data_IF_413391375752
#
_entry.id   IF_413391375752
#
_cell.length_a   1.000
_cell.length_b   1.000
_cell.length_c   1.000
_cell.angle_alpha   90.00
_cell.angle_beta   90.00
_cell.angle_gamma   90.00
#
_symmetry.space_group_name_H-M   'P 1'
#
loop_
_entity.id
_entity.type
_entity.pdbx_description
1 polymer ?
#
# COMPACT_ATOMS: atom_id res chain seq x y z
N UNK A 1 -8.95 15.15 19.97
CA UNK A 1 -10.15 14.87 19.50
C UNK A 1 -10.62 13.52 19.36
N UNK A 2 -11.33 12.40 19.34
CA UNK A 2 -11.49 11.36 19.75
C UNK A 2 -11.92 11.39 17.51
N UNK A 3 -11.45 10.94 16.15
CA UNK A 3 -11.72 10.48 15.51
C UNK A 3 -12.84 9.84 15.04
N UNK A 4 -13.52 10.71 14.61
CA UNK A 4 -15.00 10.10 14.66
C UNK A 4 -15.23 8.98 13.27
N UNK A 5 -15.28 7.94 13.25
CA UNK A 5 -15.34 6.89 12.15
C UNK A 5 -16.72 6.94 11.16
N UNK A 6 -17.73 7.06 11.91
CA UNK A 6 -18.66 7.30 11.38
C UNK A 6 -18.82 9.01 10.41
N UNK A 7 -18.46 9.66 10.60
CA UNK A 7 -17.86 10.94 9.85
C UNK A 7 -17.11 10.53 9.01
N UNK A 8 -15.88 10.78 8.89
CA UNK A 8 -14.98 10.06 8.39
C UNK A 8 -15.48 9.32 6.82
N UNK A 9 -15.93 8.43 7.27
CA UNK A 9 -17.00 7.14 6.74
C UNK A 9 -18.03 8.49 5.09
N UNK A 10 -18.83 9.08 6.30
CA UNK A 10 -20.02 9.70 5.49
C UNK A 10 -19.59 10.43 4.53
N UNK A 11 -18.00 11.36 5.13
CA UNK A 11 -17.76 12.69 4.42
C UNK A 11 -16.75 12.26 3.00
N UNK A 12 -15.92 10.84 3.11
CA UNK A 12 -15.38 10.14 2.20
C UNK A 12 -16.41 9.74 1.01
N UNK A 13 -17.46 9.51 1.12
CA UNK A 13 -18.74 9.14 0.14
C UNK A 13 -19.11 10.50 -0.36
N UNK A 14 -19.43 11.07 0.68
CA UNK A 14 -20.22 12.13 -0.22
C UNK A 14 -19.43 13.20 -1.13
N UNK A 15 -17.72 13.14 -0.74
CA UNK A 15 -16.73 13.44 -1.83
C UNK A 15 -16.43 12.50 -2.66
N UNK A 16 -16.28 11.59 -2.52
CA UNK A 16 -16.43 10.98 -3.99
C UNK A 16 -17.60 10.69 -4.89
N UNK A 17 -18.76 11.49 -4.66
CA UNK A 17 -19.95 10.76 -4.83
C UNK A 17 -20.02 12.08 -6.51
N UNK A 18 -19.83 11.21 -7.48
CA UNK A 18 -19.42 12.20 -8.48
C UNK A 18 -18.13 12.40 -8.91
N UNK A 19 -17.02 12.53 -8.48
CA UNK A 19 -16.01 12.40 -8.38
C UNK A 19 -14.74 10.91 -8.43
N UNK A 20 -15.51 10.03 -8.87
CA UNK A 20 -14.79 8.52 -8.96
C UNK A 20 -14.30 8.31 -9.84
N UNK A 21 -14.01 8.99 -10.89
CA UNK A 21 -13.48 9.07 -12.43
C UNK A 21 -11.86 8.39 -12.19
N UNK A 22 -11.22 9.73 -11.81
CA UNK A 22 -9.98 10.22 -11.74
C UNK A 22 -9.09 9.33 -10.85
N UNK A 23 -9.72 8.74 -9.19
CA UNK A 23 -9.13 7.97 -8.41
C UNK A 23 -9.33 7.08 -9.13
N UNK A 24 -10.22 6.22 -9.97
CA UNK A 24 -10.29 4.80 -9.93
C UNK A 24 -9.39 4.30 -11.04
N UNK A 25 -9.34 5.25 -12.06
CA UNK A 25 -8.70 5.19 -12.97
C UNK A 25 -6.79 5.26 -12.55
N UNK A 26 -6.84 5.98 -11.73
CA UNK A 26 -5.28 6.21 -11.10
C UNK A 26 -5.18 4.95 -10.09
N UNK A 27 -5.75 4.52 -9.56
CA UNK A 27 -5.86 3.22 -8.45
C UNK A 27 -4.87 1.99 -9.90
N UNK A 28 -6.43 2.00 -10.85
CA UNK A 28 -6.34 0.73 -11.76
C UNK A 28 -4.61 0.78 -12.56
N UNK A 29 -4.04 2.14 -12.68
CA UNK A 29 -2.96 2.31 -13.17
C UNK A 29 -1.92 2.13 -12.86
N UNK A 30 -1.82 2.35 -11.49
CA UNK A 30 -0.74 2.09 -10.49
C UNK A 30 -0.91 0.38 -9.90
N UNK A 31 -1.91 -0.46 -9.87
CA UNK A 31 -1.84 -1.20 -9.92
C UNK A 31 -1.46 -2.06 -11.06
N UNK A 32 -1.95 -2.43 -11.97
CA UNK A 32 -1.24 -2.35 -13.35
C UNK A 32 -0.04 -2.19 -13.78
N UNK A 33 0.44 -0.65 -13.34
CA UNK A 33 1.89 -0.96 -13.09
C UNK A 33 3.03 -1.88 -12.12
N UNK A 34 1.97 -2.70 -11.17
CA UNK A 34 2.43 -3.60 -10.32
C UNK A 34 2.63 -4.58 -10.94
N UNK A 35 1.84 -5.09 -11.05
CA UNK A 35 1.56 -6.45 -11.89
C UNK A 35 2.17 -6.73 -13.37
N UNK A 36 2.37 -5.41 -13.79
CA UNK A 36 3.25 -5.69 -14.95
C UNK A 36 4.49 -6.26 -14.67
N UNK A 37 5.07 -4.96 -13.21
CA UNK A 37 6.42 -4.97 -12.86
C UNK A 37 6.90 -6.50 -12.44
N UNK A 38 5.61 -6.82 -12.12
CA UNK A 38 6.44 -8.85 -11.68
C UNK A 38 6.70 -9.59 -12.88
N UNK A 39 5.74 -9.30 -13.16
CA UNK A 39 5.49 -9.89 -15.06
C UNK A 39 7.01 -9.81 -15.25
N UNK A 40 7.89 -8.65 -15.58
CA UNK A 40 8.58 -8.09 -16.17
C UNK A 40 10.15 -8.86 -15.82
N UNK A 41 9.43 -8.74 -14.28
CA UNK A 41 11.26 -9.18 -13.46
C UNK A 41 10.67 -10.91 -13.65
N UNK A 42 10.15 -11.58 -13.48
CA UNK A 42 9.87 -13.01 -14.30
C UNK A 42 10.59 -13.51 -15.30
N UNK A 43 10.09 -12.54 -16.70
CA UNK A 43 10.34 -12.58 -17.58
C UNK A 43 11.95 -12.08 -18.17
N UNK A 44 12.08 -11.44 -17.33
CA UNK A 44 13.80 -11.32 -17.42
C UNK A 44 14.88 -11.98 -16.70
N UNK A 45 14.32 -12.88 -15.31
CA UNK A 45 14.89 -13.56 -14.66
C UNK A 45 14.25 -14.88 -14.43
N UNK A 46 14.46 -15.41 -15.43
CA UNK A 46 13.62 -16.81 -15.60
C UNK A 46 14.57 -17.91 -14.77
N UNK A 47 13.75 -18.82 -14.05
CA UNK A 47 14.33 -19.58 -13.17
C UNK A 47 14.58 -19.84 -11.60
N UNK A 48 15.66 -21.16 -10.97
CA UNK A 48 15.38 -20.65 -9.76
C UNK A 48 17.74 -20.27 -9.49
N UNK A 49 17.28 -20.06 -10.14
CA UNK A 49 19.17 -20.22 -10.16
C UNK A 49 19.34 -18.76 -8.72
N UNK A 50 20.44 -18.34 -8.10
CA UNK A 50 20.84 -17.51 -7.02
C UNK A 50 20.83 -16.22 -8.04
N UNK A 51 21.46 -16.30 -9.35
CA UNK A 51 21.50 -14.89 -10.08
C UNK A 51 19.59 -14.62 -10.91
N UNK A 52 19.35 -15.38 -11.07
CA UNK A 52 17.65 -14.75 -11.71
C UNK A 52 16.96 -14.22 -10.53
N UNK A 53 17.29 -15.10 -9.03
CA UNK A 53 16.55 -14.53 -7.39
C UNK A 53 16.84 -13.64 -7.37
N UNK A 54 18.12 -12.77 -7.29
CA UNK A 54 18.51 -11.96 -6.70
C UNK A 54 18.53 -11.07 -7.61
N UNK A 55 18.56 -10.91 -8.99
CA UNK A 55 18.54 -10.01 -10.47
C UNK A 55 17.13 -9.55 -10.37
N UNK A 56 16.44 -10.24 -10.47
CA UNK A 56 14.84 -10.38 -10.67
C UNK A 56 14.33 -9.50 -8.90
N UNK A 57 15.00 -9.62 -7.90
CA UNK A 57 14.45 -9.23 -6.63
C UNK A 57 14.88 -7.62 -6.93
N UNK A 58 16.16 -6.77 -7.14
CA UNK A 58 16.74 -6.26 -7.07
C UNK A 58 16.44 -5.05 -8.35
N UNK A 59 15.57 -5.63 -9.44
CA UNK A 59 14.76 -4.93 -10.27
C UNK A 59 13.45 -4.83 -10.34
N UNK A 60 13.26 -5.75 -10.03
CA UNK A 60 11.71 -5.39 -8.50
C UNK A 60 11.73 -4.64 -8.15
N UNK A 61 13.00 -4.53 -7.15
CA UNK A 61 13.08 -3.05 -6.07
C UNK A 61 13.29 -1.88 -6.76
N UNK A 62 14.23 -1.58 -8.08
CA UNK A 62 14.38 -0.52 -8.41
C UNK A 62 13.13 0.28 -9.31
N UNK A 63 12.17 -0.94 -9.98
CA UNK A 63 10.74 -0.86 -10.29
C UNK A 63 9.81 0.02 -9.61
N UNK A 64 9.69 -0.64 -8.15
CA UNK A 64 8.63 -0.07 -6.87
C UNK A 64 9.21 1.15 -6.57
N UNK A 65 10.24 1.60 -6.88
CA UNK A 65 10.43 3.22 -6.42
C UNK A 65 10.25 4.13 -7.49
N UNK A 66 9.83 3.59 -8.75
CA UNK A 66 9.49 4.48 -9.82
C UNK A 66 7.54 4.35 -9.29
N UNK A 67 7.58 3.21 -9.33
CA UNK A 67 5.74 2.92 -8.65
C UNK A 67 5.52 4.00 -7.81
N UNK A 68 6.26 4.51 -6.53
CA UNK A 68 6.18 4.84 -5.65
C UNK A 68 5.58 6.51 -5.59
N UNK A 69 6.61 6.87 -6.89
CA UNK A 69 6.29 8.41 -7.12
C UNK A 69 4.66 8.56 -7.80
N UNK A 70 4.73 7.87 -8.62
CA UNK A 70 2.65 7.16 -8.97
C UNK A 70 2.00 7.28 -7.77
N UNK A 71 2.67 6.19 -6.95
CA UNK A 71 1.32 6.28 -5.70
C UNK A 71 1.37 7.62 -5.11
N UNK A 72 2.17 7.91 -4.51
CA UNK A 72 2.41 9.22 -4.14
C UNK A 72 1.79 10.56 -4.80
N UNK A 73 1.41 10.89 -6.23
CA UNK A 73 0.63 11.52 -6.57
C UNK A 73 -0.75 11.09 -6.67
N UNK A 74 -0.75 9.90 -6.57
CA UNK A 74 -2.44 9.22 -6.21
C UNK A 74 -3.14 9.38 -4.95
N UNK A 75 -1.92 9.65 -3.93
CA UNK A 75 -2.38 10.08 -2.61
C UNK A 75 -2.54 11.70 -2.55
N UNK A 76 -2.02 12.32 -3.28
CA UNK A 76 -2.39 13.88 -3.39
C UNK A 76 -3.81 13.87 -4.24
N UNK A 77 -3.91 12.99 -5.31
CA UNK A 77 -5.60 13.19 -5.75
C UNK A 77 -6.68 12.74 -4.45
N UNK A 78 -6.32 11.95 -3.58
CA UNK A 78 -7.03 11.26 -2.53
C UNK A 78 -7.60 12.89 -1.18
N UNK A 79 -6.71 13.10 -1.14
CA UNK A 79 -6.32 14.15 -0.45
C UNK A 79 -7.06 15.71 -1.06
N UNK A 80 -7.08 16.02 -2.24
CA UNK A 80 -7.70 16.80 -3.23
C UNK A 80 -8.83 16.54 -3.00
N UNK A 81 -9.10 15.43 -3.02
CA UNK A 81 -11.18 15.05 -2.78
C UNK A 81 -11.62 15.55 -1.83
N UNK A 82 -10.43 14.94 -0.80
CA UNK A 82 -10.92 15.10 0.56
C UNK A 82 -11.04 16.80 0.97
N UNK A 83 -10.79 17.68 0.65
CA UNK A 83 -10.82 18.91 0.48
C UNK A 83 -11.91 19.64 -0.74
N UNK A 84 -11.94 18.68 -1.04
CA UNK A 84 -13.05 19.92 -2.05
C UNK A 84 -12.64 20.44 -3.41
N UNK A 85 -11.06 19.93 -3.27
CA UNK A 85 -10.00 20.99 -3.85
C UNK A 85 -9.92 20.26 -5.52
N UNK A 86 -9.58 21.15 -6.59
CA UNK A 86 -9.31 20.72 -8.05
C UNK A 86 -8.19 19.78 -7.81
N UNK A 87 -8.54 18.53 -9.01
CA UNK A 87 -7.49 17.46 -9.20
C UNK A 87 -7.74 17.00 -10.56
N UNK A 88 -6.08 16.33 -10.98
CA UNK A 88 -6.50 16.20 -12.12
C UNK A 88 -5.60 14.98 -12.32
N UNK A 89 -5.48 14.29 -13.75
CA UNK A 89 -5.11 13.20 -13.79
C UNK A 89 -3.25 13.82 -13.66
N UNK A 90 -3.09 15.28 -14.04
CA UNK A 90 -1.69 15.44 -14.17
C UNK A 90 -0.74 15.31 -12.56
N UNK A 91 -1.73 15.42 -11.35
CA UNK A 91 -0.95 15.24 -10.02
C UNK A 91 -0.61 14.07 -10.08
N UNK A 92 -0.75 12.59 -10.61
CA UNK A 92 -0.30 11.25 -10.67
C UNK A 92 1.11 11.14 -10.85
N UNK A 93 1.84 12.58 -11.54
CA UNK A 93 3.17 12.84 -12.34
C UNK A 93 3.54 14.01 -11.41
N UNK A 94 2.99 14.43 -10.37
CA UNK A 94 3.13 16.05 -9.52
C UNK A 94 4.21 15.54 -9.28
N UNK A 95 4.89 14.65 -8.22
CA UNK A 95 6.22 14.35 -7.67
C UNK A 95 7.54 13.96 -8.66
N UNK A 96 7.35 13.63 -10.10
CA UNK A 96 8.64 13.67 -10.74
C UNK A 96 9.11 14.74 -10.77
N UNK A 97 8.11 16.13 -10.71
CA UNK A 97 8.77 17.55 -10.77
C UNK A 97 9.19 18.08 -9.84
N UNK A 98 8.37 17.58 -8.16
CA UNK A 98 8.27 18.18 -7.51
C UNK A 98 9.13 17.14 -6.38
N UNK A 99 10.36 17.02 -6.15
CA UNK A 99 11.30 16.50 -5.04
C UNK A 99 11.09 15.15 -4.91
N UNK A 100 11.07 13.95 -5.65
CA UNK A 100 10.58 12.67 -6.13
C UNK A 100 11.42 12.07 -5.13
N UNK A 101 12.89 12.65 -4.50
CA UNK A 101 13.34 12.30 -3.27
C UNK A 101 13.19 11.95 -1.93
N UNK A 102 12.06 12.82 -1.88
CA UNK A 102 11.02 12.88 -0.67
C UNK A 102 10.57 11.97 -0.68
N UNK A 103 9.88 11.13 -1.84
CA UNK A 103 8.63 10.19 -1.69
C UNK A 103 9.49 8.83 -1.47
N UNK A 104 10.82 8.89 -2.50
CA UNK A 104 11.76 8.15 -2.72
C UNK A 104 12.02 7.44 -1.36
N UNK A 105 12.94 7.84 -0.71
CA UNK A 105 13.18 8.34 1.25
C UNK A 105 12.17 8.10 1.87
N UNK A 106 11.00 7.94 1.86
CA UNK A 106 10.19 7.64 2.60
C UNK A 106 9.55 6.02 1.90
N UNK A 107 9.34 5.90 0.62
CA UNK A 107 9.17 4.82 0.09
C UNK A 107 10.62 3.64 0.74
N UNK A 108 11.68 4.16 0.64
CA UNK A 108 12.66 2.93 0.59
C UNK A 108 12.38 2.76 2.34
N UNK A 109 12.38 3.43 3.35
CA UNK A 109 11.71 3.21 4.56
C UNK A 109 10.81 2.20 4.87
N UNK A 110 9.59 1.99 4.43
CA UNK A 110 8.79 1.34 4.22
C UNK A 110 8.85 -0.13 3.59
N UNK A 111 9.58 -0.15 2.45
CA UNK A 111 10.26 -1.31 1.73
C UNK A 111 11.22 -1.83 2.69
N UNK A 112 11.99 -1.43 3.45
CA UNK A 112 12.50 -2.01 4.67
C UNK A 112 11.63 -2.55 5.32
N UNK A 113 10.74 -1.88 5.97
CA UNK A 113 10.24 -2.53 7.11
C UNK A 113 9.04 -4.20 6.35
N UNK A 114 8.72 -3.87 4.83
CA UNK A 114 8.09 -4.72 4.41
C UNK A 114 8.92 -6.18 4.30
N UNK A 115 10.50 -5.76 3.67
CA UNK A 115 11.80 -7.01 3.37
C UNK A 115 11.86 -7.43 5.02
N UNK A 116 12.03 -6.98 6.07
CA UNK A 116 12.21 -7.68 7.28
C UNK A 116 11.18 -8.44 8.16
N UNK A 117 9.81 -7.70 7.75
CA UNK A 117 8.65 -8.74 7.88
C UNK A 117 8.15 -9.72 7.05
N UNK A 118 8.86 -9.67 5.74
CA UNK A 118 8.58 -10.87 4.75
C UNK A 118 10.04 -11.93 5.24
N UNK A 119 11.17 -11.71 6.04
CA UNK A 119 12.13 -12.63 5.94
C UNK A 119 11.58 -13.81 6.73
N UNK A 120 10.71 -14.28 7.40
CA UNK A 120 10.46 -15.46 7.99
C UNK A 120 9.70 -16.43 6.57
N UNK A 121 9.04 -15.71 6.13
CA UNK A 121 8.48 -16.46 4.82
C UNK A 121 9.43 -16.82 4.10
N UNK A 122 10.03 -15.94 3.56
CA UNK A 122 11.18 -15.91 2.85
C UNK A 122 12.40 -16.79 3.33
N UNK A 123 12.69 -17.06 4.32
CA UNK A 123 13.19 -18.66 4.80
C UNK A 123 12.89 -19.56 4.76
N UNK A 124 11.70 -19.52 5.32
CA UNK A 124 10.71 -21.04 5.07
C UNK A 124 11.13 -21.55 3.73
N UNK A 125 10.07 -20.23 2.57
CA UNK A 125 10.48 -20.96 1.39
C UNK A 125 11.96 -21.59 0.58
N UNK A 126 12.62 -20.87 0.98
CA UNK A 126 13.99 -21.54 1.11
C UNK A 126 14.37 -22.87 1.40
N UNK A 127 14.33 -22.87 2.75
CA UNK A 127 14.91 -24.27 3.18
C UNK A 127 13.69 -25.40 3.60
N UNK A 128 12.22 -24.97 3.23
CA UNK A 128 11.81 -26.41 3.49
C UNK A 128 10.87 -27.12 1.72
N UNK A 129 10.79 -27.52 1.41
CA UNK A 129 10.36 -28.78 0.24
C UNK A 129 8.64 -29.13 0.64
N UNK A 130 8.11 -29.04 -1.00
CA UNK A 130 6.82 -29.55 -0.51
C UNK A 130 6.51 -30.62 -0.02
N UNK A 131 7.16 -31.21 -0.40
CA UNK A 131 6.98 -32.80 0.05
C UNK A 131 6.30 -33.45 -1.26
N UNK A 132 6.52 -34.98 -0.95
CA UNK A 132 5.79 -36.27 -2.30
C UNK A 132 4.78 -36.62 -1.86
N UNK A 133 4.48 -36.90 -0.52
CA UNK A 133 3.09 -37.32 0.02
C UNK A 133 1.81 -35.75 0.52
N UNK A 134 0.45 -36.33 0.44
CA UNK A 134 -0.37 -35.37 0.42
C UNK A 134 -0.68 -34.73 1.74
N UNK A 135 0.28 -35.78 3.06
CA UNK A 135 -0.09 -35.04 4.01
C UNK A 135 1.20 -34.21 4.55
N UNK A 136 2.85 -34.19 3.83
CA UNK A 136 3.93 -32.94 3.82
C UNK A 136 3.15 -32.14 2.92
N UNK A 137 2.52 -31.89 1.89
CA UNK A 137 2.11 -31.00 0.84
C UNK A 137 1.14 -30.16 1.83
N UNK A 138 0.07 -30.70 2.85
CA UNK A 138 -1.16 -30.16 3.41
C UNK A 138 0.11 -29.44 4.38
N UNK A 139 0.89 -29.65 5.23
CA UNK A 139 1.49 -29.37 6.34
C UNK A 139 2.03 -28.32 5.71
N UNK A 140 2.92 -28.04 4.55
CA UNK A 140 3.70 -27.36 4.33
C UNK A 140 2.63 -26.08 3.63
N UNK A 141 1.91 -26.47 3.06
CA UNK A 141 0.97 -25.40 2.22
C UNK A 141 0.49 -24.48 3.90
N UNK A 142 -0.40 -25.19 4.68
CA UNK A 142 -0.89 -24.44 6.47
C UNK A 142 0.22 -23.93 7.17
N UNK A 143 1.76 -24.59 6.75
CA UNK A 143 2.74 -23.31 7.51
C UNK A 143 2.93 -22.38 6.41
N UNK A 144 2.95 -22.60 5.35
CA UNK A 144 3.54 -21.17 4.33
C UNK A 144 1.95 -20.26 4.80
N UNK A 145 0.79 -20.51 4.84
CA UNK A 145 -0.32 -20.02 4.53
C UNK A 145 -0.16 -18.71 6.15
N UNK A 146 -0.22 -19.77 7.50
CA UNK A 146 0.30 -19.21 8.74
C UNK A 146 1.35 -18.32 8.89
N UNK A 147 2.45 -18.10 8.06
CA UNK A 147 3.64 -17.32 7.63
C UNK A 147 3.14 -16.01 7.12
N UNK A 148 2.65 -16.56 6.22
CA UNK A 148 1.30 -14.94 5.13
C UNK A 148 0.88 -14.62 5.90
N UNK A 149 0.14 -15.03 6.51
CA UNK A 149 -0.63 -13.70 7.82
C UNK A 149 0.03 -13.41 8.56
N UNK A 150 1.26 -14.22 9.27
CA UNK A 150 2.15 -13.41 10.86
C UNK A 150 2.70 -12.06 9.92
N UNK A 151 3.05 -12.32 8.47
CA UNK A 151 3.97 -11.47 8.06
C UNK A 151 3.32 -10.30 7.87
N UNK A 152 2.12 -10.80 7.26
CA UNK A 152 1.04 -9.20 6.79
C UNK A 152 1.11 -8.81 8.06
N UNK A 153 0.49 -9.20 9.38
CA UNK A 153 -0.18 -8.82 10.17
C UNK A 153 1.01 -7.68 11.06
N UNK A 154 2.58 -8.45 10.94
CA UNK A 154 3.83 -7.67 11.80
C UNK A 154 3.89 -6.61 10.90
N UNK A 155 3.73 -6.66 9.14
CA UNK A 155 4.03 -5.41 8.30
C UNK A 155 3.08 -4.58 8.54
N UNK A 156 1.60 -4.81 8.43
CA UNK A 156 0.66 -3.90 9.07
C UNK A 156 1.05 -3.23 10.65
N UNK A 157 1.35 -4.00 11.11
CA UNK A 157 1.56 -2.96 12.67
C UNK A 157 3.19 -2.44 12.38
N UNK A 158 3.92 -2.62 11.87
CA UNK A 158 5.22 -2.03 11.44
C UNK A 158 4.88 -0.93 10.99
N UNK A 159 4.41 -0.94 9.76
CA UNK A 159 3.99 0.17 9.30
C UNK A 159 3.10 1.21 9.23
N UNK A 160 2.20 0.63 10.11
CA UNK A 160 1.00 1.74 11.26
C UNK A 160 1.56 2.98 11.38
N UNK A 161 3.01 3.23 12.19
CA UNK A 161 2.87 4.81 12.44
C UNK A 161 3.59 5.77 11.24
N UNK A 162 3.26 4.68 10.36
CA UNK A 162 3.98 5.40 8.78
C UNK A 162 2.84 6.18 8.16
N UNK A 163 1.55 5.35 8.06
CA UNK A 163 0.42 5.29 7.04
C UNK A 163 0.51 6.34 6.65
N UNK A 164 0.66 7.99 7.47
CA UNK A 164 0.32 9.01 6.93
C UNK A 164 1.38 9.62 6.03
N UNK A 165 2.62 9.44 5.87
CA UNK A 165 3.56 9.89 5.83
C UNK A 165 3.63 10.38 3.99
N UNK A 166 2.78 9.75 3.15
CA UNK A 166 2.68 9.91 2.12
C UNK A 166 1.61 11.02 1.96
N UNK A 167 0.42 11.36 2.42
CA UNK A 167 -0.34 12.61 2.95
C UNK A 167 0.03 13.82 3.53
N UNK A 168 1.20 13.96 4.44
CA UNK A 168 1.88 14.78 4.65
C UNK A 168 3.04 15.19 3.70
N UNK A 169 3.76 14.40 2.84
CA UNK A 169 4.44 14.58 1.69
C UNK A 169 3.22 15.36 0.57
N UNK A 170 1.94 15.23 0.29
CA UNK A 170 1.53 15.28 -0.70
C UNK A 170 0.71 17.37 0.08
N UNK A 171 0.69 17.38 0.94
CA UNK A 171 0.46 18.06 1.83
C UNK A 171 1.18 19.46 1.67
N UNK A 172 2.35 18.90 1.93
CA UNK A 172 3.63 19.78 1.88
C UNK A 172 5.02 18.93 1.46
N UNK A 173 5.39 19.42 0.16
CA UNK A 173 6.08 18.89 -0.76
C UNK A 173 7.23 19.16 -0.12
N UNK A 174 7.80 20.15 0.48
CA UNK A 174 9.01 20.81 0.84
C UNK A 174 9.72 20.13 2.05
N UNK A 175 8.95 19.26 2.95
CA UNK A 175 8.64 18.50 3.89
C UNK A 175 10.02 17.31 3.07
N UNK A 176 11.29 16.97 4.31
CA UNK A 176 11.87 15.69 3.58
C UNK A 176 11.22 14.48 3.83
N UNK A 177 11.51 13.38 3.52
CA UNK A 177 11.69 12.63 3.35
C UNK A 177 10.92 11.83 5.17
N UNK A 178 11.85 11.38 5.90
CA UNK A 178 12.62 11.05 6.98
C UNK A 178 11.46 12.00 7.75
N UNK A 179 11.14 13.38 7.30
CA UNK A 179 10.75 14.41 8.70
C UNK A 179 9.45 13.94 8.51
N UNK A 180 8.84 13.76 7.50
CA UNK A 180 7.37 13.52 7.28
C UNK A 180 7.04 11.82 7.78
N UNK A 181 7.70 10.68 7.63
CA UNK A 181 7.95 9.52 8.86
C UNK A 181 7.66 10.11 9.96
N UNK A 182 8.54 10.51 10.54
CA UNK A 182 8.69 11.45 12.00
C UNK A 182 6.85 11.97 12.48
N UNK A 183 6.83 12.74 11.24
CA UNK A 183 5.38 13.56 11.40
C UNK A 183 4.34 12.54 11.43
N UNK A 184 3.97 11.40 10.74
CA UNK A 184 3.13 10.59 10.57
C UNK A 184 3.43 9.69 11.95
N UNK A 185 4.63 9.08 12.34
CA UNK A 185 4.74 8.52 13.25
C UNK A 185 4.03 9.39 14.99
N UNK A 186 4.08 10.39 14.94
CA UNK A 186 3.86 11.53 15.59
C UNK A 186 2.39 11.79 15.84
N UNK A 187 2.10 11.72 14.53
CA UNK A 187 0.44 12.21 14.15
C UNK A 187 -0.38 10.46 14.50
N UNK A 188 0.22 9.56 14.19
CA UNK A 188 -0.51 8.45 14.76
C UNK A 188 -0.81 8.12 16.01
N UNK A 189 0.07 8.84 16.79
CA UNK A 189 0.55 8.44 18.26
C UNK A 189 -0.69 8.48 19.15
N UNK A 190 -1.46 7.60 19.59
CA UNK A 190 -2.88 7.97 20.06
C UNK A 190 -3.79 7.63 19.44
N UNK A 191 -4.37 7.21 18.33
CA UNK A 191 -4.92 7.04 17.55
C UNK A 191 -4.63 6.14 16.64
N UNK A 192 -3.82 4.80 16.47
CA UNK A 192 -3.85 3.27 16.54
C UNK A 192 -5.22 2.51 16.84
N UNK A 193 -5.82 2.73 17.31
CA UNK A 193 -7.32 1.87 17.65
C UNK A 193 -8.17 2.67 16.65
N UNK A 194 -8.22 3.86 16.75
CA UNK A 194 -9.46 4.00 15.69
C UNK A 194 -9.18 4.06 14.45
N UNK A 195 -7.50 3.85 13.91
CA UNK A 195 -6.70 3.24 12.88
C UNK A 195 -7.59 1.89 12.34
N UNK A 196 -7.10 1.25 13.23
CA UNK A 196 -7.36 -0.39 13.26
C UNK A 196 -8.89 -0.62 13.05
N UNK A 197 -9.84 0.09 13.57
CA UNK A 197 -10.99 -0.47 14.47
C UNK A 197 -11.72 0.56 12.52
N UNK A 198 -11.12 1.33 11.93
CA UNK A 198 -11.03 1.86 10.44
C UNK A 198 -11.01 1.06 9.68
N UNK A 199 -10.09 0.25 9.73
CA UNK A 199 -8.84 -0.74 8.54
C UNK A 199 -10.27 -2.41 8.97
N UNK A 200 -10.71 -2.89 10.00
CA UNK A 200 -11.70 -3.80 10.19
C UNK A 200 -13.04 -3.72 9.83
N UNK A 201 -13.01 -2.25 10.11
CA UNK A 201 -14.95 -2.00 9.23
C UNK A 201 -15.19 -2.34 7.31
N UNK A 202 -13.91 -2.24 6.47
CA UNK A 202 -13.71 -2.69 5.40
C UNK A 202 -13.62 -4.08 5.32
N UNK A 203 -13.15 -5.07 6.22
CA UNK A 203 -12.87 -5.95 6.38
C UNK A 203 -13.89 -6.99 5.57
N UNK A 204 -15.51 -6.67 5.88
CA UNK A 204 -16.03 -7.25 5.52
C UNK A 204 -16.48 -7.05 3.86
N UNK A 205 -16.12 -5.91 3.28
CA UNK A 205 -16.47 -5.43 2.55
C UNK A 205 -15.29 -6.02 1.35
N UNK A 206 -13.70 -6.37 2.25
CA UNK A 206 -12.65 -6.95 1.33
C UNK A 206 -13.19 -8.17 0.94
N UNK A 207 -13.81 -9.27 2.30
CA UNK A 207 -13.97 -10.59 2.06
C UNK A 207 -15.13 -10.57 0.81
N UNK A 208 -16.24 -9.29 0.69
CA UNK A 208 -17.74 -9.53 -0.48
C UNK A 208 -16.60 -9.61 -1.69
N UNK A 209 -15.62 -8.63 -1.76
CA UNK A 209 -14.99 -8.66 -2.99
C UNK A 209 -14.10 -9.89 -3.76
N UNK A 210 -14.24 -11.04 -2.73
CA UNK A 210 -13.62 -12.33 -3.10
C UNK A 210 -14.85 -12.83 -4.31
N UNK A 211 -16.05 -12.62 -3.97
CA UNK A 211 -17.42 -13.35 -4.47
C UNK A 211 -17.82 -12.43 -5.68
N UNK A 212 -16.96 -11.33 -6.18
CA UNK A 212 -17.20 -10.44 -7.24
C UNK A 212 -15.79 -10.31 -8.25
N UNK A 213 -15.51 -11.49 -7.69
CA UNK A 213 -13.97 -11.49 -9.28
C UNK A 213 -12.97 -10.79 -8.32
N UNK A 214 -12.77 -9.77 -7.26
CA UNK A 214 -12.44 -8.95 -6.99
C UNK A 214 -12.70 -7.43 -7.73
N UNK A 215 -13.64 -7.11 -8.87
CA UNK A 215 -14.34 -6.09 -9.25
C UNK A 215 -14.91 -5.47 -8.19
N UNK A 216 -14.96 -5.33 -7.13
CA UNK A 216 -15.59 -4.73 -6.23
C UNK A 216 -14.46 -3.72 -5.74
N UNK A 217 -13.34 -4.42 -5.70
CA UNK A 217 -11.92 -3.33 -5.17
C UNK A 217 -11.98 -2.17 -5.97
N UNK A 218 -12.39 -2.30 -7.46
CA UNK A 218 -12.03 -0.95 -8.15
C UNK A 218 -13.05 0.68 -7.36
N UNK A 219 -14.25 -0.08 -6.77
CA UNK A 219 -14.36 1.15 -6.13
C UNK A 219 -13.90 1.26 -4.31
N UNK A 220 -13.98 -0.04 -3.84
CA UNK A 220 -13.42 -0.14 -2.78
C UNK A 220 -12.23 0.80 -2.39
N UNK A 221 -11.50 -0.04 -3.16
CA UNK A 221 -9.51 0.99 -3.28
C UNK A 221 -10.17 2.59 -3.12
N UNK A 222 -10.11 3.30 -3.77
CA UNK A 222 -10.34 4.80 -3.88
C UNK A 222 -11.68 5.70 -2.71
N UNK A 223 -12.14 4.50 -1.82
CA UNK A 223 -13.12 4.90 -0.98
C UNK A 223 -12.16 4.37 0.13
N UNK A 224 -11.24 3.67 0.55
CA UNK A 224 -10.89 3.48 1.17
C UNK A 224 -9.45 4.68 1.64
N UNK A 225 -8.75 4.50 0.58
CA UNK A 225 -7.79 6.21 0.37
C UNK A 225 -8.23 7.25 0.93
N UNK A 226 -9.51 7.60 0.43
CA UNK A 226 -10.26 8.89 0.69
C UNK A 226 -10.53 8.88 2.05
N UNK A 227 -10.98 7.83 2.82
CA UNK A 227 -11.29 7.87 4.13
C UNK A 227 -10.25 7.82 4.74
N UNK A 228 -9.12 7.31 4.43
CA UNK A 228 -7.80 7.80 5.20
C UNK A 228 -7.31 8.64 4.97
N UNK A 229 -7.75 9.82 4.06
CA UNK A 229 -7.20 11.25 3.76
C UNK A 229 -8.09 12.34 4.48
N UNK A 230 -9.46 11.87 4.87
CA UNK A 230 -10.40 12.31 5.96
C UNK A 230 -9.86 12.04 7.16
N UNK A 231 -9.37 11.38 7.19
CA UNK A 231 -9.33 10.79 8.68
C UNK A 231 -7.79 11.53 8.98
N UNK A 232 -6.45 11.29 8.22
CA UNK A 232 -5.32 12.33 8.02
C UNK A 232 -5.53 13.95 8.29
N UNK A 233 -6.83 14.17 8.09
CA UNK A 233 -7.23 15.79 8.11
C UNK A 233 -7.63 16.07 8.86
N UNK A 234 -8.43 15.02 9.92
CA UNK A 234 -9.32 15.48 11.28
C UNK A 234 -8.35 14.85 12.43
#
# INVERSE_FOLDING_TARGET
MRKNLKGCKRLAKETLTGNFMVPVIGSIAVAAMSVISGYISTALFPGDSLYAIIGGEVFSFVLSLVICIFSAGLYRIYLNISRREAYSFGDLLYFFSHQPDHVIVASFVLALINLVTSLPLAWFSFTSNMGNTTEEQMNWAVTYMLLTLLGFALNLLAAMPFTMSYYILSDNSDIKGVQALKASAKLMKGHYWEYIKMLLSFVPWIIFSIFTLYLALIWLVPYIETCMAVFYRN
#
